data_IF_493166330166
#
_entry.id   IF_493166330166
#
_cell.length_a   1.000
_cell.length_b   1.000
_cell.length_c   1.000
_cell.angle_alpha   90.00
_cell.angle_beta   90.00
_cell.angle_gamma   90.00
#
_symmetry.space_group_name_H-M   'P 1'
#
loop_
_entity.id
_entity.type
_entity.pdbx_description
1 polymer ?
#
# COMPACT_ATOMS: atom_id res chain seq x y z
N UNK A 1 -46.26 10.57 11.69
CA UNK A 1 -45.90 10.52 10.78
C UNK A 1 -44.32 11.47 10.66
N UNK A 2 -44.75 12.50 10.78
CA UNK A 2 -43.44 13.85 10.27
C UNK A 2 -42.08 13.84 11.34
N UNK A 3 -42.16 12.80 12.32
CA UNK A 3 -40.84 12.87 13.47
C UNK A 3 -39.90 11.92 12.89
N UNK A 4 -40.29 10.84 12.67
CA UNK A 4 -39.46 9.39 12.42
C UNK A 4 -38.80 10.11 10.44
N UNK A 5 -39.25 11.17 9.91
CA UNK A 5 -38.45 11.26 8.81
C UNK A 5 -37.34 12.09 9.12
N UNK A 6 -37.74 12.71 9.92
CA UNK A 6 -36.58 14.30 10.64
C UNK A 6 -35.09 13.21 11.17
N UNK A 7 -35.44 12.34 12.33
CA UNK A 7 -34.75 11.51 12.90
C UNK A 7 -33.65 10.34 12.28
N UNK A 8 -34.42 10.06 10.92
CA UNK A 8 -33.60 9.15 10.11
C UNK A 8 -32.69 10.57 9.10
N UNK A 9 -33.15 11.51 9.13
CA UNK A 9 -32.42 12.44 8.20
C UNK A 9 -31.30 12.79 8.90
N UNK A 10 -31.48 12.87 10.00
CA UNK A 10 -30.26 13.24 11.00
C UNK A 10 -28.68 12.04 11.22
N UNK A 11 -29.57 10.97 11.23
CA UNK A 11 -29.04 10.01 11.47
C UNK A 11 -27.86 9.67 10.14
N UNK A 12 -28.64 9.69 8.51
CA UNK A 12 -28.16 10.02 7.69
C UNK A 12 -26.72 10.99 7.35
N UNK A 13 -27.30 12.33 8.16
CA UNK A 13 -26.27 13.33 8.84
C UNK A 13 -24.82 13.06 8.96
N UNK A 14 -24.88 11.99 10.22
CA UNK A 14 -23.95 11.78 11.18
C UNK A 14 -22.37 11.86 10.51
N UNK A 15 -23.27 10.23 9.48
CA UNK A 15 -22.40 9.33 8.39
C UNK A 15 -21.95 10.12 7.44
N UNK A 16 -22.00 11.56 7.30
CA UNK A 16 -21.33 12.37 5.56
C UNK A 16 -20.46 13.07 6.43
N UNK A 17 -20.20 12.59 7.83
CA UNK A 17 -18.78 13.72 8.35
C UNK A 17 -17.76 13.11 8.10
N UNK A 18 -17.29 11.77 7.84
CA UNK A 18 -15.56 11.49 7.41
C UNK A 18 -15.64 11.85 6.00
N UNK A 19 -14.59 12.16 6.20
CA UNK A 19 -13.65 13.01 4.79
C UNK A 19 -13.47 11.92 4.37
N UNK A 20 -13.94 11.32 3.19
CA UNK A 20 -13.22 10.76 2.58
C UNK A 20 -12.21 11.01 1.48
N UNK A 21 -10.87 11.21 1.85
CA UNK A 21 -9.94 11.70 0.81
C UNK A 21 -9.22 10.55 -0.04
N UNK A 22 -9.25 11.09 -1.27
CA UNK A 22 -8.39 10.62 -2.37
C UNK A 22 -6.27 9.87 -1.47
N UNK A 23 -6.93 9.18 -2.25
CA UNK A 23 -5.13 8.44 -2.13
C UNK A 23 -4.44 9.58 -2.93
N UNK A 24 -3.49 10.35 -2.55
CA UNK A 24 -2.09 11.11 -3.08
C UNK A 24 -0.59 10.19 -3.33
N UNK A 25 0.03 11.13 -4.54
CA UNK A 25 1.59 10.30 -4.28
C UNK A 25 2.40 11.41 -4.02
N UNK A 26 2.12 12.91 -3.77
CA UNK A 26 2.22 13.43 -2.98
C UNK A 26 2.86 13.27 -1.24
N UNK A 27 4.11 13.06 -1.15
CA UNK A 27 4.42 12.52 -0.05
C UNK A 27 4.41 13.72 1.19
N UNK A 28 4.56 15.12 0.62
CA UNK A 28 4.24 16.52 1.55
C UNK A 28 2.87 16.57 1.70
N UNK A 29 1.84 15.70 1.20
CA UNK A 29 0.32 16.31 1.14
C UNK A 29 0.27 15.21 2.20
N UNK A 30 0.73 13.99 1.97
CA UNK A 30 0.77 12.67 2.90
C UNK A 30 1.22 13.06 3.94
N UNK A 31 2.48 13.52 4.47
CA UNK A 31 3.20 13.83 5.50
C UNK A 31 2.43 15.02 6.40
N UNK A 32 1.27 15.36 5.83
CA UNK A 32 0.71 16.41 6.68
C UNK A 32 -0.62 15.88 7.10
N UNK A 33 -1.09 14.35 6.91
CA UNK A 33 -2.01 13.96 6.80
C UNK A 33 -2.24 12.82 7.94
N UNK A 34 -2.95 12.47 9.06
CA UNK A 34 -2.98 11.52 9.91
C UNK A 34 -3.88 10.19 10.28
N UNK A 35 -3.45 9.44 10.37
CA UNK A 35 -4.12 8.54 11.58
C UNK A 35 -5.63 7.98 10.86
N UNK A 36 -5.34 7.02 10.54
CA UNK A 36 -6.55 5.92 9.89
C UNK A 36 -6.16 4.35 10.20
N UNK A 37 -6.71 3.54 10.14
CA UNK A 37 -6.48 2.45 10.32
C UNK A 37 -6.66 1.86 8.90
N UNK A 38 -5.75 0.55 8.67
CA UNK A 38 -6.24 -0.16 7.85
C UNK A 38 -6.71 0.17 6.29
N UNK A 39 -6.00 0.73 5.46
CA UNK A 39 -6.47 0.12 4.09
C UNK A 39 -7.21 1.93 4.07
N UNK A 40 -7.62 2.22 4.93
CA UNK A 40 -8.12 3.21 4.70
C UNK A 40 -7.07 4.58 4.57
N UNK A 41 -7.48 5.50 3.22
CA UNK A 41 -6.35 7.04 3.16
C UNK A 41 -6.06 7.31 4.49
N UNK A 42 -4.85 7.48 4.53
CA UNK A 42 -3.94 8.29 5.55
C UNK A 42 -4.23 9.57 5.34
N UNK A 43 -5.13 10.05 6.54
CA UNK A 43 -5.64 11.00 6.77
C UNK A 43 -5.13 11.53 7.87
N UNK A 44 -4.36 12.38 8.04
CA UNK A 44 -3.38 13.21 9.21
C UNK A 44 -2.53 13.32 9.59
N UNK A 45 -1.92 14.08 10.49
CA UNK A 45 -0.40 14.50 10.57
C UNK A 45 0.35 13.24 11.07
N UNK A 46 1.39 13.23 10.61
CA UNK A 46 2.56 12.37 11.23
C UNK A 46 3.41 13.28 11.74
N UNK A 47 3.27 13.36 13.25
CA UNK A 47 3.80 13.94 14.19
C UNK A 47 5.42 13.70 14.65
N UNK A 48 6.53 14.25 14.24
CA UNK A 48 7.67 13.94 14.38
C UNK A 48 8.55 12.47 15.24
N UNK A 49 7.65 13.12 16.55
CA UNK A 49 8.41 12.44 17.18
C UNK A 49 8.38 10.77 17.48
N UNK A 50 6.92 10.12 16.91
CA UNK A 50 6.91 8.58 17.19
C UNK A 50 6.55 8.30 15.66
N UNK A 51 6.59 8.75 14.40
CA UNK A 51 6.47 8.71 13.03
C UNK A 51 7.77 9.10 12.11
N UNK A 52 8.09 7.88 11.26
CA UNK A 52 8.58 7.95 10.24
C UNK A 52 7.94 8.02 8.95
N UNK A 53 7.87 8.92 7.57
CA UNK A 53 7.91 8.63 6.65
C UNK A 53 8.80 9.12 5.24
N UNK A 54 8.97 7.79 4.53
CA UNK A 54 10.33 7.98 3.32
C UNK A 54 9.72 8.36 2.36
N UNK A 55 10.58 9.55 1.92
CA UNK A 55 9.97 10.18 0.32
C UNK A 55 10.03 9.15 -1.02
N UNK A 56 8.63 8.16 -0.76
CA UNK A 56 8.65 7.44 -1.82
C UNK A 56 7.33 7.90 -2.37
N UNK A 57 7.68 7.69 -3.85
CA UNK A 57 7.11 8.14 -4.66
C UNK A 57 6.21 7.29 -5.51
N UNK A 58 4.90 7.43 -5.23
CA UNK A 58 3.61 6.01 -5.79
C UNK A 58 3.40 6.03 -7.43
N UNK A 59 3.78 4.83 -8.11
CA UNK A 59 3.87 4.35 -9.03
C UNK A 59 2.70 3.22 -9.02
N UNK A 60 1.75 4.23 -10.13
CA UNK A 60 0.37 3.23 -10.06
C UNK A 60 0.13 2.32 -10.38
N UNK A 61 -0.27 1.15 -10.10
CA UNK A 61 -1.04 0.05 -11.02
C UNK A 61 -2.59 0.35 -11.56
N UNK A 62 -2.30 0.31 -13.27
CA UNK A 62 -3.23 0.12 -13.59
C UNK A 62 -4.07 -1.14 -14.39
N UNK A 63 -2.96 -1.94 -14.24
CA UNK A 63 -3.34 -3.57 -15.05
C UNK A 63 -3.03 -4.66 -14.47
N UNK A 64 -3.41 -6.10 -14.30
CA UNK A 64 -3.29 -7.27 -14.34
C UNK A 64 -2.56 -7.70 -12.70
N UNK A 65 -1.50 -8.65 -12.93
CA UNK A 65 -0.62 -8.94 -11.97
C UNK A 65 0.36 -8.40 -11.69
N UNK A 66 0.82 -6.40 -11.94
CA UNK A 66 1.66 -5.87 -11.96
C UNK A 66 2.00 -5.21 -11.17
N UNK A 67 1.88 -6.14 -9.99
CA UNK A 67 1.96 -5.23 -8.09
C UNK A 67 3.44 -4.69 -8.24
N UNK A 68 3.87 -6.64 -8.51
CA UNK A 68 5.83 -6.03 -7.73
C UNK A 68 6.27 -5.47 -8.64
N UNK A 69 5.61 -5.22 -10.08
CA UNK A 69 6.37 -4.02 -10.98
C UNK A 69 6.50 -2.69 -10.45
N UNK A 70 5.07 -2.56 -10.39
CA UNK A 70 4.94 -0.88 -10.13
C UNK A 70 5.29 -0.56 -8.35
N UNK A 71 5.66 -1.64 -7.53
CA UNK A 71 5.87 -2.11 -6.68
C UNK A 71 7.79 -1.05 -6.34
N UNK A 72 8.26 -2.10 -7.21
CA UNK A 72 9.62 -1.95 -7.54
C UNK A 72 10.14 -0.73 -8.45
N UNK A 73 9.46 -0.03 -9.41
CA UNK A 73 9.52 1.41 -9.82
C UNK A 73 9.42 2.08 -8.61
N UNK A 74 9.00 1.96 -8.01
CA UNK A 74 8.35 2.79 -6.34
C UNK A 74 9.92 3.20 -5.82
N UNK A 75 10.16 1.65 -5.57
CA UNK A 75 11.52 1.88 -4.99
C UNK A 75 12.65 2.59 -6.07
N UNK A 76 12.63 2.12 -7.30
CA UNK A 76 14.11 2.40 -8.07
C UNK A 76 13.45 3.70 -7.97
N UNK A 77 12.55 4.45 -8.40
CA UNK A 77 12.69 6.21 -7.82
C UNK A 77 12.92 6.48 -6.69
N UNK A 78 12.92 6.06 -5.62
CA UNK A 78 12.97 6.69 -4.26
C UNK A 78 14.97 6.72 -4.04
N UNK A 79 15.20 5.61 -4.85
CA UNK A 79 16.82 5.66 -4.84
C UNK A 79 17.60 6.18 -6.13
N UNK A 80 17.13 6.22 -7.16
CA UNK A 80 17.63 6.97 -7.90
C UNK A 80 16.98 8.25 -8.72
N UNK A 81 15.83 8.64 -7.91
CA UNK A 81 15.52 9.94 -8.76
C UNK A 81 14.03 9.40 -9.51
N UNK A 82 12.97 10.57 -8.93
CA UNK A 82 11.96 10.62 -9.62
C UNK A 82 11.47 10.32 -10.94
N UNK A 83 11.01 9.64 -11.62
CA UNK A 83 11.11 8.54 -12.94
C UNK A 83 12.00 8.07 -13.77
N UNK A 84 13.20 7.58 -12.98
CA UNK A 84 14.04 6.66 -13.25
C UNK A 84 13.27 5.18 -13.82
N UNK A 85 11.91 4.96 -13.08
CA UNK A 85 11.32 3.81 -14.01
C UNK A 85 10.34 3.76 -13.73
N UNK A 86 9.02 3.21 -14.39
CA UNK A 86 7.44 2.71 -14.28
C UNK A 86 7.29 1.52 -14.58
N UNK A 87 6.39 0.75 -13.62
CA UNK A 87 5.77 0.05 -13.28
C UNK A 87 5.45 -1.00 -14.80
N UNK A 88 5.03 -0.06 -15.20
CA UNK A 88 4.26 -0.32 -16.58
C UNK A 88 5.27 -0.87 -17.70
N UNK A 89 6.57 0.10 -17.81
CA UNK A 89 7.23 -0.25 -18.57
C UNK A 89 8.09 -1.63 -18.08
N UNK A 90 7.93 -1.92 -16.60
CA UNK A 90 9.11 -2.90 -16.29
C UNK A 90 7.70 -3.98 -16.74
N UNK A 91 7.16 -3.71 -16.78
CA UNK A 91 6.05 -5.45 -16.43
C UNK A 91 5.56 -5.29 -17.89
N UNK A 92 5.71 -4.26 -18.79
CA UNK A 92 5.82 -4.83 -20.61
C UNK A 92 6.81 -5.61 -20.85
N UNK A 93 8.08 -5.21 -20.43
CA UNK A 93 9.23 -5.52 -20.53
C UNK A 93 9.90 -6.73 -20.48
N UNK A 94 9.06 -7.29 -19.13
CA UNK A 94 9.94 -8.00 -18.38
C UNK A 94 8.69 -8.81 -17.88
N UNK A 95 7.57 -9.23 -18.29
CA UNK A 95 6.28 -10.29 -17.27
C UNK A 95 6.93 -11.38 -16.68
N UNK A 96 6.06 -11.07 -15.74
CA UNK A 96 6.28 -12.56 -14.40
C UNK A 96 6.39 -13.65 -15.11
N UNK A 97 6.90 -15.13 -15.16
CA UNK A 97 7.09 -16.22 -15.86
C UNK A 97 5.44 -16.96 -15.36
N UNK A 98 4.97 -16.49 -14.42
CA UNK A 98 3.46 -16.62 -14.06
C UNK A 98 2.47 -15.29 -13.71
N UNK A 99 1.59 -15.68 -15.12
CA UNK A 99 0.99 -14.58 -15.17
C UNK A 99 -0.47 -14.12 -14.65
N UNK A 100 -0.56 -15.17 -14.04
CA UNK A 100 -1.58 -15.03 -12.93
C UNK A 100 -1.24 -15.46 -11.48
N UNK A 101 -0.17 -15.41 -11.26
CA UNK A 101 0.89 -15.00 -9.82
C UNK A 101 1.30 -13.85 -9.68
N UNK A 102 1.82 -13.40 -10.76
CA UNK A 102 2.37 -12.48 -11.00
C UNK A 102 3.82 -12.53 -10.84
N UNK A 103 4.81 -12.02 -10.37
CA UNK A 103 6.18 -11.80 -10.02
C UNK A 103 6.60 -12.86 -8.53
N UNK A 104 7.64 -13.57 -8.61
CA UNK A 104 8.05 -14.00 -7.46
C UNK A 104 9.19 -13.52 -7.36
N UNK A 105 9.72 -13.05 -5.63
CA UNK A 105 10.72 -12.49 -5.29
C UNK A 105 11.91 -12.57 -5.77
N UNK A 106 12.58 -13.96 -6.70
CA UNK A 106 13.53 -14.16 -7.80
C UNK A 106 13.18 -13.15 -8.41
N UNK A 107 12.67 -13.30 -9.10
CA UNK A 107 12.35 -12.86 -10.66
C UNK A 107 12.37 -10.33 -10.00
N UNK A 108 12.08 -10.51 -8.73
CA UNK A 108 12.42 -9.11 -8.56
C UNK A 108 13.23 -8.70 -8.23
N UNK A 109 14.24 -9.67 -7.07
CA UNK A 109 15.36 -9.51 -7.09
C UNK A 109 16.20 -9.58 -8.60
N UNK A 110 16.19 -10.07 -9.44
CA UNK A 110 16.39 -9.61 -10.69
C UNK A 110 16.22 -8.64 -11.48
N UNK A 111 14.90 -8.16 -11.16
CA UNK A 111 14.39 -6.71 -11.74
C UNK A 111 15.48 -5.85 -11.17
N UNK A 112 15.60 -5.87 -9.97
CA UNK A 112 15.85 -5.14 -9.10
C UNK A 112 17.76 -4.77 -9.61
N UNK A 113 18.10 -5.97 -9.55
CA UNK A 113 19.69 -5.16 -9.97
C UNK A 113 19.75 -5.01 -11.88
N UNK A 114 18.66 -5.39 -12.28
CA UNK A 114 18.88 -4.41 -14.03
C UNK A 114 18.51 -3.58 -13.81
N UNK A 115 17.76 -3.14 -12.70
CA UNK A 115 17.50 -1.63 -12.64
C UNK A 115 18.79 -0.89 -11.71
N UNK A 116 19.97 -1.58 -11.45
CA UNK A 116 21.11 -0.84 -10.87
C UNK A 116 21.20 -0.98 -8.60
N UNK A 117 20.13 -1.70 -9.10
CA UNK A 117 19.64 -1.78 -7.18
C UNK A 117 20.57 -3.35 -6.66
N UNK A 118 20.97 -3.53 -5.18
CA UNK A 118 20.94 -4.26 -4.77
C UNK A 118 19.72 -4.68 -4.02
N UNK A 119 19.15 -5.64 -4.29
CA UNK A 119 18.37 -6.60 -3.46
C UNK A 119 18.48 -7.74 -2.50
N UNK A 120 18.13 -8.04 -1.65
CA UNK A 120 18.34 -9.22 -0.70
C UNK A 120 16.58 -9.79 -0.16
N UNK A 121 16.33 -10.54 -0.56
CA UNK A 121 15.33 -11.54 0.46
C UNK A 121 15.70 -11.80 1.43
N UNK A 122 15.01 -11.72 2.54
CA UNK A 122 15.22 -11.60 3.79
C UNK A 122 14.14 -12.01 4.58
N UNK A 123 13.85 -12.21 5.95
CA UNK A 123 12.81 -12.65 6.99
C UNK A 123 13.29 -11.38 8.13
N UNK A 124 12.00 -11.02 8.18
CA UNK A 124 12.00 -9.65 9.17
C UNK A 124 10.76 -9.57 9.94
N UNK A 125 10.74 -9.59 11.02
CA UNK A 125 9.91 -9.29 11.82
C UNK A 125 10.20 -8.13 12.48
N UNK A 126 8.22 -7.78 13.23
CA UNK A 126 8.76 -6.57 13.53
C UNK A 126 9.37 -5.15 13.70
N UNK A 127 10.28 -5.48 14.34
CA UNK A 127 10.90 -4.75 15.58
C UNK A 127 12.67 -4.43 14.09
N UNK A 128 12.92 -5.63 13.25
CA UNK A 128 13.16 -5.46 12.26
C UNK A 128 12.21 -4.89 11.30
N UNK A 129 11.73 -5.08 10.71
CA UNK A 129 11.33 -3.71 9.66
C UNK A 129 11.12 -2.30 10.00
N UNK A 130 10.80 -2.18 11.35
CA UNK A 130 10.99 -0.87 11.78
C UNK A 130 12.68 0.18 11.86
N UNK A 131 13.53 -0.95 11.87
CA UNK A 131 14.70 -0.71 11.57
C UNK A 131 15.34 -0.27 10.32
N UNK A 132 14.64 -1.34 8.99
CA UNK A 132 14.88 -0.76 8.30
C UNK A 132 14.88 0.56 7.48
N UNK A 133 13.61 0.68 8.45
CA UNK A 133 12.74 1.94 7.90
C UNK A 133 13.71 3.20 8.24
N UNK A 134 14.10 2.92 9.65
CA UNK A 134 14.62 3.88 10.26
C UNK A 134 15.88 3.92 9.64
N UNK A 135 16.59 3.12 8.94
CA UNK A 135 17.79 2.88 8.25
C UNK A 135 17.71 3.96 6.64
N UNK A 136 16.10 4.21 6.61
CA UNK A 136 15.90 4.85 5.19
C UNK A 136 15.72 3.80 4.31
N UNK A 137 15.45 2.73 4.51
CA UNK A 137 15.38 1.85 3.78
C UNK A 137 13.61 1.31 3.30
N UNK A 138 13.47 1.73 2.74
CA UNK A 138 11.50 0.71 1.89
C UNK A 138 11.76 -0.66 2.07
N UNK A 139 11.15 -1.27 2.84
CA UNK A 139 10.68 -2.73 2.65
C UNK A 139 9.66 -3.06 1.67
N UNK A 140 10.20 -4.05 0.61
CA UNK A 140 8.82 -4.34 -0.37
C UNK A 140 8.18 -6.38 0.97
N UNK A 141 7.26 -6.19 1.28
CA UNK A 141 6.44 -7.34 1.46
C UNK A 141 5.67 -7.44 1.04
N UNK A 142 5.37 -9.36 0.52
CA UNK A 142 4.29 -10.22 0.24
C UNK A 142 3.19 -10.34 1.14
N UNK A 143 1.77 -9.83 0.80
CA UNK A 143 1.01 -10.27 1.65
C UNK A 143 -0.08 -11.12 0.89
N UNK A 144 -1.41 -11.29 1.96
CA UNK A 144 -2.32 -11.99 1.26
C UNK A 144 -3.41 -11.42 1.68
N UNK A 145 -4.14 -10.99 1.41
CA UNK A 145 -5.60 -9.73 1.47
C UNK A 145 -6.30 -9.63 0.20
N UNK A 146 -7.43 -9.47 1.50
CA UNK A 146 -8.98 -9.31 0.77
C UNK A 146 -8.83 -8.80 -0.72
N UNK A 147 -9.47 -9.66 -1.82
CA UNK A 147 -9.46 -9.26 -3.33
C UNK A 147 -10.21 -7.55 -3.49
N UNK A 148 -10.87 -7.47 -2.34
CA UNK A 148 -11.79 -6.28 -2.48
C UNK A 148 -10.84 -5.19 -2.97
N UNK A 149 -9.91 -5.03 -1.88
CA UNK A 149 -9.11 -4.41 -1.70
C UNK A 149 -7.92 -3.49 -3.10
N UNK A 150 -8.04 -4.82 -3.82
CA UNK A 150 -7.00 -4.61 -5.32
C UNK A 150 -7.98 -4.55 -6.20
N UNK A 151 -9.16 -4.95 -6.27
CA UNK A 151 -10.60 -5.43 -7.47
C UNK A 151 -10.75 -3.87 -7.65
N UNK A 152 -11.01 -3.00 -6.64
CA UNK A 152 -11.61 -2.11 -7.10
C UNK A 152 -11.09 -1.05 -7.76
N UNK A 153 -10.59 -1.22 -8.98
CA UNK A 153 -9.92 -0.84 -9.99
C UNK A 153 -10.73 0.50 -10.56
N UNK A 154 -10.33 1.63 -10.17
CA UNK A 154 -10.95 2.39 -11.15
C UNK A 154 -12.36 2.96 -10.95
N UNK A 155 -12.88 2.25 -10.19
CA UNK A 155 -14.36 3.46 -10.19
C UNK A 155 -14.19 4.76 -9.34
N UNK A 156 -13.79 5.61 -11.05
CA UNK A 156 -13.68 6.50 -10.98
C UNK A 156 -14.59 7.37 -9.84
N UNK A 157 -13.84 8.27 -8.38
CA UNK A 157 -14.14 8.75 -7.65
C UNK A 157 -15.72 8.98 -8.44
N UNK A 158 -16.72 9.41 -7.12
CA UNK A 158 -18.12 10.13 -7.97
C UNK A 158 -17.77 11.08 -7.47
N UNK A 159 -18.83 12.19 -8.31
CA UNK A 159 -18.96 13.94 -7.74
C UNK A 159 -19.57 13.65 -6.50
N UNK A 160 -20.26 12.66 -5.95
CA UNK A 160 -20.60 12.79 -4.87
C UNK A 160 -20.25 11.88 -3.71
N UNK A 161 -19.63 12.73 -2.44
CA UNK A 161 -18.97 12.40 -1.44
C UNK A 161 -19.64 11.17 -0.68
N UNK A 162 -21.13 11.22 -0.75
CA UNK A 162 -21.28 10.07 0.19
C UNK A 162 -22.06 8.86 -0.25
N UNK A 163 -21.61 8.68 -1.86
CA UNK A 163 -21.62 7.32 -2.94
C UNK A 163 -20.05 6.87 -2.17
N UNK A 164 -19.02 7.61 -2.30
CA UNK A 164 -17.56 7.55 -2.28
C UNK A 164 -17.53 7.07 -0.91
N UNK A 165 -18.17 7.50 -0.11
CA UNK A 165 -17.93 7.04 1.48
C UNK A 165 -18.81 5.51 1.54
N UNK A 166 -19.57 5.26 1.10
CA UNK A 166 -20.43 4.31 1.29
C UNK A 166 -19.61 3.29 0.37
N UNK A 167 -19.14 3.34 -0.14
CA UNK A 167 -18.45 2.65 -1.12
C UNK A 167 -17.48 2.05 -0.32
N UNK A 168 -16.46 2.98 0.40
CA UNK A 168 -15.61 2.80 1.39
C UNK A 168 -15.98 1.87 2.85
N UNK A 169 -16.61 2.16 2.77
CA UNK A 169 -17.70 1.48 4.24
C UNK A 169 -18.05 0.19 3.81
N UNK A 170 -18.26 -0.17 2.52
CA UNK A 170 -18.50 -1.56 2.29
C UNK A 170 -17.47 -2.06 1.76
N UNK A 171 -16.78 -1.30 1.50
CA UNK A 171 -14.94 -2.15 1.43
C UNK A 171 -14.51 -2.99 2.33
N UNK A 172 -14.46 -1.96 3.45
CA UNK A 172 -14.42 -2.21 4.39
C UNK A 172 -14.73 -3.79 5.13
N UNK A 173 -15.97 -3.03 5.23
CA UNK A 173 -17.16 -4.21 5.71
C UNK A 173 -16.62 -5.54 5.04
N UNK A 174 -16.26 -5.85 3.69
CA UNK A 174 -16.73 -7.03 2.88
C UNK A 174 -14.98 -7.42 3.42
N UNK A 175 -13.78 -6.88 3.01
CA UNK A 175 -12.46 -6.80 3.25
C UNK A 175 -12.37 -7.60 5.03
N UNK A 176 -12.64 -6.81 5.57
CA UNK A 176 -13.13 -7.63 7.11
C UNK A 176 -13.55 -9.00 7.42
N UNK A 177 -15.01 -9.07 6.86
CA UNK A 177 -15.33 -10.56 6.40
C UNK A 177 -14.58 -11.69 5.75
N UNK A 178 -14.12 -11.20 4.45
CA UNK A 178 -13.13 -12.02 3.80
C UNK A 178 -11.98 -12.32 4.55
N UNK A 179 -11.06 -11.43 5.53
CA UNK A 179 -10.31 -11.77 6.60
C UNK A 179 -10.33 -13.22 7.70
N UNK A 180 -11.63 -12.48 8.00
CA UNK A 180 -12.56 -13.67 9.19
C UNK A 180 -12.42 -14.72 8.70
N UNK A 181 -12.95 -14.92 7.49
CA UNK A 181 -13.13 -16.14 7.01
C UNK A 181 -12.40 -17.44 5.58
N UNK A 182 -11.06 -16.59 5.47
CA UNK A 182 -9.84 -16.53 4.68
C UNK A 182 -10.80 -16.90 3.54
N UNK A 183 -11.64 -16.01 3.43
CA UNK A 183 -12.41 -16.58 1.90
C UNK A 183 -11.91 -14.97 0.74
N UNK A 184 -11.62 -14.94 -0.29
CA UNK A 184 -11.37 -14.18 -1.47
C UNK A 184 -10.38 -13.14 -1.05
N UNK A 185 -9.19 -14.42 -0.49
CA UNK A 185 -7.89 -13.56 -0.59
C UNK A 185 -7.17 -13.43 -1.46
N UNK A 186 -6.35 -12.56 -2.23
CA UNK A 186 -5.07 -12.67 -3.21
C UNK A 186 -3.71 -12.84 -2.39
N UNK A 187 -2.74 -13.12 -3.34
CA UNK A 187 -1.17 -12.51 -3.06
C UNK A 187 -0.96 -11.30 -3.67
N UNK A 188 -0.45 -10.52 -3.36
CA UNK A 188 0.09 -9.20 -3.35
C UNK A 188 1.30 -8.23 -3.17
N UNK A 189 1.68 -7.48 -3.38
CA UNK A 189 2.83 -6.40 -2.78
C UNK A 189 2.50 -5.55 -2.01
N UNK A 190 3.02 -4.86 -1.52
CA UNK A 190 3.02 -3.94 -0.80
C UNK A 190 4.58 -3.37 0.05
N UNK A 191 5.18 -1.96 -0.09
CA UNK A 191 6.27 -1.07 0.07
C UNK A 191 5.78 -0.61 1.58
N UNK A 192 6.54 -0.90 2.25
CA UNK A 192 6.48 -0.59 3.85
C UNK A 192 7.28 0.90 3.59
N UNK A 193 6.74 2.20 3.79
CA UNK A 193 7.53 2.97 3.55
C UNK A 193 8.29 4.29 4.52
N UNK A 194 7.04 3.51 5.93
CA UNK A 194 7.49 4.35 7.20
C UNK A 194 6.17 4.14 8.28
N UNK A 195 6.33 4.12 9.04
CA UNK A 195 5.16 4.25 10.28
C UNK A 195 4.87 5.44 11.21
N UNK A 196 3.81 4.97 12.05
CA UNK A 196 3.33 5.99 12.89
C UNK A 196 2.53 5.21 13.80
N UNK A 197 2.95 5.61 15.28
CA UNK A 197 2.32 4.93 16.29
C UNK A 197 2.35 3.11 16.32
N UNK A 198 1.52 2.65 15.91
CA UNK A 198 1.15 1.30 15.58
C UNK A 198 0.59 0.76 14.42
N UNK A 199 1.30 1.63 13.78
CA UNK A 199 0.72 1.63 12.00
C UNK A 199 1.83 1.04 10.97
N UNK A 200 2.19 0.60 10.11
CA UNK A 200 2.77 0.95 8.87
C UNK A 200 2.18 1.81 8.02
N UNK A 201 3.17 2.62 7.87
CA UNK A 201 2.55 3.38 6.18
C UNK A 201 3.05 2.80 5.31
N UNK A 202 2.06 2.73 4.19
CA UNK A 202 2.27 2.03 2.95
C UNK A 202 2.37 2.50 1.80
N UNK A 203 2.92 2.22 0.71
CA UNK A 203 2.31 2.33 -0.90
C UNK A 203 1.58 0.89 -0.87
N UNK A 204 0.55 1.52 -1.51
CA UNK A 204 -0.03 0.24 -2.13
C UNK A 204 -0.63 0.32 -3.47
N UNK A 205 0.10 -0.42 -4.56
CA UNK A 205 0.31 -0.30 -6.31
C UNK A 205 -0.78 0.37 -6.50
N UNK A 206 -2.13 -0.31 -6.32
CA UNK A 206 -3.60 0.04 -6.92
C UNK A 206 -3.97 1.74 -6.43
N UNK A 207 -3.71 1.53 -5.24
CA UNK A 207 -4.57 2.59 -4.71
C UNK A 207 -3.83 3.70 -3.29
N UNK A 208 -2.47 3.46 -3.98
CA UNK A 208 -1.52 4.75 -3.22
C UNK A 208 -1.34 4.68 -2.10
N UNK A 209 -1.06 5.56 -1.36
CA UNK A 209 -0.60 5.76 0.35
C UNK A 209 -1.72 4.95 1.46
N UNK A 210 -1.39 4.24 1.79
CA UNK A 210 -2.46 3.49 2.96
C UNK A 210 -1.74 3.41 4.32
N UNK A 211 -2.44 3.34 5.78
CA UNK A 211 -2.00 2.70 6.58
C UNK A 211 -2.62 1.80 7.28
N UNK A 212 -1.98 0.55 7.83
CA UNK A 212 -1.96 -0.79 8.29
C UNK A 212 -1.51 -1.58 9.28
N UNK A 213 -2.17 -0.96 10.50
CA UNK A 213 -1.92 -1.86 11.73
C UNK A 213 -0.76 -2.89 12.02
N UNK A 214 0.05 -2.96 13.09
CA UNK A 214 1.03 -3.71 12.82
C UNK A 214 0.55 -5.35 12.82
N UNK A 215 -0.21 -5.64 13.89
CA UNK A 215 -0.72 -7.00 14.01
C UNK A 215 -1.68 -7.41 12.70
N UNK A 216 -2.17 -6.52 12.08
CA UNK A 216 -2.86 -7.02 10.35
C UNK A 216 -1.86 -7.11 9.33
N UNK A 217 -0.92 -6.42 9.02
CA UNK A 217 0.39 -6.56 8.56
C UNK A 217 0.59 -7.45 8.96
N UNK A 218 0.93 -8.40 10.27
CA UNK A 218 1.74 -9.34 10.58
C UNK A 218 0.53 -10.55 9.99
N UNK A 219 -0.70 -10.70 10.47
CA UNK A 219 -1.25 -11.63 10.00
C UNK A 219 -1.35 -11.51 8.29
N UNK A 220 -1.30 -10.69 7.40
CA UNK A 220 -1.06 -10.46 5.82
C UNK A 220 0.14 -11.19 5.44
N UNK A 221 1.06 -11.13 6.03
CA UNK A 221 2.28 -11.72 5.93
C UNK A 221 2.80 -13.56 6.63
N UNK A 222 1.65 -14.18 7.14
CA UNK A 222 1.78 -15.16 7.92
C UNK A 222 1.99 -16.32 7.14
N UNK A 223 1.48 -16.14 5.95
CA UNK A 223 1.69 -17.25 4.83
C UNK A 223 3.06 -16.88 3.79
N UNK A 224 3.79 -15.80 4.01
CA UNK A 224 4.59 -15.55 3.61
C UNK A 224 5.91 -16.17 4.23
N UNK A 225 6.10 -16.46 5.91
CA UNK A 225 7.23 -16.71 6.79
C UNK A 225 7.95 -15.37 7.05
N UNK A 226 7.28 -14.05 6.57
CA UNK A 226 7.91 -13.17 7.40
C UNK A 226 9.00 -12.38 6.35
N UNK A 227 8.38 -13.33 5.20
CA UNK A 227 9.77 -12.80 3.89
C UNK A 227 9.25 -11.30 3.56
N UNK A 228 10.44 -10.84 3.33
CA UNK A 228 10.82 -9.14 3.23
C UNK A 228 11.48 -9.11 1.69
N UNK A 229 11.50 -7.83 1.15
CA UNK A 229 12.66 -7.92 0.55
C UNK A 229 12.96 -6.01 0.88
N UNK A 230 14.46 -6.05 0.94
CA UNK A 230 15.01 -4.93 1.54
C UNK A 230 16.58 -4.31 -0.14
N UNK A 231 16.77 -3.33 -0.02
CA UNK A 231 16.78 -2.78 -1.14
C UNK A 231 18.29 -1.53 -1.08
N UNK A 232 19.63 -1.41 -1.58
CA UNK A 232 19.92 0.15 -1.59
C UNK A 232 20.43 0.21 -3.12
N UNK A 233 21.28 1.57 -2.97
CA UNK A 233 21.86 1.56 -4.17
C UNK A 233 22.89 0.77 -4.45
N UNK A 234 23.47 0.21 -5.27
CA UNK A 234 24.89 -0.23 -5.91
C UNK A 234 26.18 1.00 -6.02
N UNK A 235 27.22 0.19 -5.44
CA UNK A 235 27.82 1.29 -5.21
C UNK A 235 28.38 1.86 -6.93
N UNK A 236 28.38 2.93 -6.65
CA UNK A 236 29.35 3.68 -8.36
C UNK A 236 30.37 2.85 -8.92
N UNK A 237 30.02 2.36 -10.03
CA UNK A 237 31.62 2.11 -10.71
C UNK A 237 32.52 2.75 -10.78
N UNK A 238 33.53 2.44 -9.99
CA UNK A 238 34.91 2.75 -10.29
C UNK A 238 35.14 2.81 -11.45
#
# INVERSE_FOLDING_TARGET
>A
MRGALLAQALLLAVFAAGCVTRPTSDVNAFARQTDNNSFEPFEGRVEAANALVLPVVHDRQVDGAACGAHVLASVVNYWRGAGAASGAQIFASTPPADGERGYSMAELAALASSQGLLASAVRLNLPDLIRELEAGRPVLVPVRIPSIYVQNRGLPPTDSRVVDLARGAVMERVGRMSELTDLALVDHYLLLVGYDRDRFVVVEPVMGYRTINFERIARYRRDFNDAAMVFSAAPAAS
#
